data_IF_981230973686
#
_entry.id   IF_981230973686
#
_cell.length_a   1.000
_cell.length_b   1.000
_cell.length_c   1.000
_cell.angle_alpha   90.00
_cell.angle_beta   90.00
_cell.angle_gamma   90.00
#
_symmetry.space_group_name_H-M   'P 1'
#
loop_
_entity.id
_entity.type
_entity.pdbx_description
1 polymer ?
#
# COMPACT_ATOMS: atom_id res chain seq x y z
N UNK A 1 13.58 2.93 -4.11
CA UNK A 1 12.24 3.51 -4.05
C UNK A 1 11.31 3.85 -2.99
N UNK A 2 11.43 4.86 -3.04
CA UNK A 2 9.82 4.92 -1.78
C UNK A 2 8.57 4.71 -2.50
N UNK A 3 7.52 4.43 -2.01
CA UNK A 3 6.33 4.14 -2.63
C UNK A 3 5.65 4.24 -1.33
N UNK A 4 4.06 5.02 -2.28
CA UNK A 4 2.73 4.95 -1.17
C UNK A 4 1.68 4.43 -2.05
N UNK A 5 1.15 3.11 -1.41
CA UNK A 5 0.25 2.74 -2.17
C UNK A 5 -0.75 2.76 -1.92
N UNK A 6 -1.94 3.03 -2.11
CA UNK A 6 -2.94 3.55 -1.48
C UNK A 6 -4.56 3.11 -2.42
N UNK A 7 -5.77 2.12 -1.86
CA UNK A 7 -5.97 1.48 -2.89
C UNK A 7 -8.11 1.49 -2.32
N UNK A 8 -8.91 1.28 -3.10
CA UNK A 8 -9.86 1.01 -2.92
C UNK A 8 -10.25 -0.54 -3.39
N UNK A 9 -10.66 -1.24 -2.61
CA UNK A 9 -10.82 -2.93 -2.70
C UNK A 9 -12.06 -2.96 -2.17
N UNK A 10 -13.37 -3.84 -2.65
CA UNK A 10 -14.59 -4.08 -2.36
C UNK A 10 -14.98 -4.86 -1.65
N UNK A 11 -13.84 -6.21 -2.23
CA UNK A 11 -14.16 -7.34 -1.68
C UNK A 11 -13.33 -7.92 -0.28
N UNK A 12 -13.84 -8.03 1.09
CA UNK A 12 -12.82 -7.93 2.20
C UNK A 12 -11.78 -8.87 2.41
N UNK A 13 -12.15 -10.11 1.75
CA UNK A 13 -11.07 -11.57 1.67
C UNK A 13 -9.68 -11.04 0.89
N UNK A 14 -10.06 -10.15 -0.79
CA UNK A 14 -9.50 -9.24 -1.49
C UNK A 14 -8.34 -8.12 -0.59
N UNK A 15 -9.24 -8.26 -0.21
CA UNK A 15 -8.60 -6.55 0.55
C UNK A 15 -7.32 -6.87 1.78
N UNK A 16 -7.65 -8.21 2.64
CA UNK A 16 -6.89 -8.60 3.64
C UNK A 16 -5.23 -9.40 2.64
N UNK A 17 -6.02 -9.82 1.32
CA UNK A 17 -4.82 -10.50 0.69
C UNK A 17 -4.00 -9.85 0.20
N UNK A 18 -4.21 -8.62 0.31
CA UNK A 18 -3.95 -7.33 -0.49
C UNK A 18 -2.75 -7.01 0.21
N UNK A 19 -3.18 -6.59 1.76
CA UNK A 19 -2.87 -6.29 2.40
C UNK A 19 -1.55 -7.05 2.92
N UNK A 20 -1.48 -8.11 3.01
CA UNK A 20 -0.68 -9.15 3.04
C UNK A 20 0.90 -9.62 2.48
N UNK A 21 0.04 -9.31 1.10
CA UNK A 21 1.45 -8.89 0.47
C UNK A 21 2.42 -8.21 0.56
N UNK A 22 1.48 -6.76 0.59
CA UNK A 22 2.15 -5.47 0.95
C UNK A 22 3.22 -5.71 1.47
N UNK A 23 2.86 -6.28 3.14
CA UNK A 23 3.45 -6.01 4.03
C UNK A 23 4.92 -7.46 3.99
N UNK A 24 4.27 -8.46 3.00
CA UNK A 24 5.35 -9.17 2.91
C UNK A 24 6.64 -9.10 1.67
N UNK A 25 5.68 -7.84 0.70
CA UNK A 25 7.20 -7.10 -0.35
C UNK A 25 7.90 -6.18 0.65
N UNK A 26 7.90 -5.78 1.78
CA UNK A 26 8.54 -4.84 2.38
C UNK A 26 7.90 -3.60 3.07
N UNK A 27 6.62 -3.46 2.63
CA UNK A 27 5.59 -2.03 3.18
C UNK A 27 4.81 -2.30 4.52
N UNK A 28 4.83 -0.76 4.47
CA UNK A 28 4.50 -0.89 6.27
C UNK A 28 2.62 -0.05 5.95
N UNK A 29 1.92 -0.28 6.99
CA UNK A 29 0.39 0.11 6.34
C UNK A 29 0.49 1.59 7.33
N UNK A 30 0.20 2.64 6.80
CA UNK A 30 0.26 4.37 7.06
C UNK A 30 -1.20 4.30 7.23
N UNK A 31 -2.11 4.10 6.98
CA UNK A 31 -3.50 4.09 6.72
C UNK A 31 -4.34 2.71 6.76
N UNK A 32 -5.85 2.20 6.56
CA UNK A 32 -6.31 1.21 6.68
C UNK A 32 -6.30 1.19 5.18
N UNK A 33 -6.17 2.02 4.34
CA UNK A 33 -5.82 1.32 2.61
C UNK A 33 -5.07 1.98 1.65
N UNK A 34 -4.06 2.28 2.77
CA UNK A 34 -2.58 3.01 2.65
C UNK A 34 -1.20 2.27 2.90
N UNK A 35 -0.45 2.02 2.29
CA UNK A 35 0.96 1.62 2.47
C UNK A 35 2.11 2.28 1.84
N UNK A 36 3.19 2.37 3.04
CA UNK A 36 4.65 2.73 2.31
C UNK A 36 5.79 2.25 2.40
N UNK A 37 6.70 2.41 1.78
CA UNK A 37 8.13 1.53 1.67
C UNK A 37 8.57 2.27 1.00
N UNK A 38 9.95 1.76 1.42
CA UNK A 38 11.41 1.51 0.38
C UNK A 38 11.42 -0.07 -0.12
N UNK A 39 11.67 -0.01 -1.40
CA UNK A 39 11.80 -1.37 -2.40
C UNK A 39 12.41 -0.83 -3.43
N UNK A 40 13.13 -1.85 -4.52
CA UNK A 40 13.87 -1.97 -5.39
C UNK A 40 13.28 -2.49 -6.40
N UNK A 41 13.30 -1.79 -7.50
CA UNK A 41 13.08 -1.52 -8.83
C UNK A 41 12.16 -3.53 -9.18
N UNK A 42 13.20 -4.48 -8.78
CA UNK A 42 12.47 -5.98 -8.69
C UNK A 42 11.24 -6.09 -8.15
N UNK A 43 10.88 -5.61 -6.62
CA UNK A 43 10.09 -5.49 -5.86
C UNK A 43 8.89 -4.96 -6.48
N UNK A 44 9.29 -3.80 -7.23
CA UNK A 44 8.32 -3.04 -7.38
C UNK A 44 7.32 -3.73 -8.62
N UNK A 45 8.22 -4.67 -9.78
CA UNK A 45 7.62 -5.29 -11.04
C UNK A 45 6.55 -6.42 -10.05
N UNK A 46 7.12 -6.95 -8.90
CA UNK A 46 6.75 -7.99 -8.02
C UNK A 46 5.08 -7.56 -7.75
N UNK A 47 5.01 -6.08 -7.01
CA UNK A 47 4.22 -6.12 -6.27
C UNK A 47 2.85 -5.40 -7.76
N UNK A 48 3.55 -5.24 -8.49
CA UNK A 48 2.54 -4.95 -9.30
C UNK A 48 1.85 -5.56 -10.25
N UNK A 49 2.85 -6.96 -10.09
CA UNK A 49 2.17 -8.68 -11.05
C UNK A 49 1.12 -8.73 -9.58
N UNK A 50 1.81 -8.78 -8.41
CA UNK A 50 0.92 -8.98 -7.45
C UNK A 50 -0.66 -8.50 -7.33
N UNK A 51 -0.81 -7.16 -7.53
CA UNK A 51 -2.17 -6.30 -7.45
C UNK A 51 -2.64 -6.89 -8.43
N UNK A 52 -2.52 -7.01 -9.65
CA UNK A 52 -2.95 -7.78 -10.72
C UNK A 52 -3.72 -8.87 -10.11
N UNK A 53 -3.16 -9.66 -9.85
CA UNK A 53 -3.76 -10.92 -9.78
C UNK A 53 -4.86 -10.96 -8.54
N UNK A 54 -4.55 -9.94 -7.58
CA UNK A 54 -5.66 -10.08 -6.34
C UNK A 54 -6.89 -9.11 -6.88
N UNK A 55 -7.16 -7.86 -7.63
CA UNK A 55 -7.85 -6.95 -7.95
C UNK A 55 -9.01 -7.23 -8.57
N UNK A 56 -9.98 -6.75 -8.46
CA UNK A 56 -11.00 -6.75 -9.84
C UNK A 56 -10.73 -5.58 -10.51
N UNK A 57 -10.36 -5.28 -11.98
CA UNK A 57 -10.10 -4.05 -12.50
C UNK A 57 -11.31 -3.40 -12.66
N UNK A 58 -12.14 -4.14 -12.52
CA UNK A 58 -14.00 -3.49 -13.24
C UNK A 58 -14.05 -2.73 -11.77
N UNK A 59 -14.23 -2.75 -10.45
CA UNK A 59 -14.63 -2.62 -9.20
C UNK A 59 -13.55 -1.72 -8.22
N UNK A 60 -12.09 -2.49 -8.42
CA UNK A 60 -11.09 -1.86 -7.69
C UNK A 60 -10.41 -0.92 -8.53
N UNK A 61 -9.53 -0.08 -7.43
CA UNK A 61 -8.34 0.68 -7.84
C UNK A 61 -7.00 0.35 -6.70
N UNK A 62 -5.88 1.16 -7.25
CA UNK A 62 -4.98 0.71 -6.75
C UNK A 62 -4.01 1.66 -7.49
N UNK A 63 -3.61 2.90 -6.49
CA UNK A 63 -2.49 3.92 -6.86
C UNK A 63 -1.35 3.31 -6.41
N UNK A 64 -0.21 3.34 -7.21
CA UNK A 64 1.10 3.09 -6.72
C UNK A 64 2.11 4.34 -7.30
N UNK A 65 2.19 5.34 -5.94
CA UNK A 65 2.51 6.27 -6.35
C UNK A 65 4.33 6.38 -5.87
N UNK A 66 5.10 6.74 -7.05
CA UNK A 66 6.66 7.30 -6.25
C UNK A 66 6.92 8.26 -5.79
N UNK A 67 8.01 8.19 -4.75
CA UNK A 67 8.09 9.74 -3.65
C UNK A 67 9.31 9.48 -3.55
N UNK A 68 9.69 11.15 -3.79
CA UNK A 68 11.13 11.17 -3.50
C UNK A 68 11.42 11.15 -2.02
N UNK A 69 12.84 11.06 -1.38
CA UNK A 69 12.97 11.10 0.08
C UNK A 69 12.51 12.43 0.66
N UNK A 70 12.95 13.11 -0.17
CA UNK A 70 12.82 14.64 0.61
C UNK A 70 11.29 15.02 1.08
N UNK A 71 10.42 15.07 -0.05
CA UNK A 71 9.12 14.93 -0.25
C UNK A 71 8.56 14.37 0.55
N UNK A 72 8.71 12.64 1.52
CA UNK A 72 8.14 12.37 2.30
C UNK A 72 8.58 12.50 3.70
N UNK A 73 9.69 12.53 3.76
CA UNK A 73 10.29 13.12 5.13
C UNK A 73 9.58 14.52 5.55
N UNK A 74 8.87 15.17 4.70
CA UNK A 74 8.98 16.94 4.80
C UNK A 74 7.09 16.76 4.82
N UNK A 75 6.18 15.18 4.50
CA UNK A 75 5.02 15.17 5.24
C UNK A 75 4.45 15.35 6.27
N UNK A 76 3.47 15.99 6.04
CA UNK A 76 2.74 16.46 7.62
C UNK A 76 1.91 15.53 7.68
N UNK A 77 1.88 15.19 9.14
CA UNK A 77 0.92 14.11 9.91
C UNK A 77 -0.36 14.75 10.73
N UNK A 78 -1.44 14.90 10.78
CA UNK A 78 -2.57 15.09 11.66
C UNK A 78 -3.33 13.91 12.06
N UNK A 79 -3.37 14.01 13.42
CA UNK A 79 -4.35 12.66 14.09
C UNK A 79 -3.22 11.61 14.71
N UNK A 80 -3.95 10.48 15.23
CA UNK A 80 -3.42 9.92 15.88
C UNK A 80 -2.57 8.62 15.16
N UNK A 81 -1.75 8.17 15.20
CA UNK A 81 -1.07 7.23 14.48
C UNK A 81 -1.14 5.92 15.39
N UNK A 82 -2.02 4.69 15.26
CA UNK A 82 -1.95 3.78 15.79
C UNK A 82 -2.73 2.45 15.03
N UNK A 83 -1.20 1.45 15.00
CA UNK A 83 -1.79 0.60 13.82
C UNK A 83 -3.39 -0.25 14.88
N UNK A 84 -3.71 -0.66 15.83
CA UNK A 84 -4.54 -0.70 16.72
C UNK A 84 -5.83 -0.79 16.01
N UNK A 85 -6.13 0.22 15.49
CA UNK A 85 -7.35 1.07 14.59
C UNK A 85 -7.47 0.57 13.31
N UNK A 86 -6.25 0.01 12.59
CA UNK A 86 -6.84 -1.05 11.23
C UNK A 86 -6.63 -2.29 11.53
N UNK A 87 -7.19 -2.88 12.37
CA UNK A 87 -6.73 -4.64 12.77
C UNK A 87 -8.30 -5.19 12.74
N UNK A 88 -9.04 -3.83 12.67
CA UNK A 88 -10.36 -4.63 12.58
C UNK A 88 -11.27 -4.35 11.12
#
# INVERSE_FOLDING_TARGET
>A
MKLLVVYDVSDDSKRSKLANNLKKLGLERIQKSAFEGDIDSQRVKDLVRVIRLIVDINTDIVHIIPLGIRDWERRIVIGKEGLEEWLV
#
